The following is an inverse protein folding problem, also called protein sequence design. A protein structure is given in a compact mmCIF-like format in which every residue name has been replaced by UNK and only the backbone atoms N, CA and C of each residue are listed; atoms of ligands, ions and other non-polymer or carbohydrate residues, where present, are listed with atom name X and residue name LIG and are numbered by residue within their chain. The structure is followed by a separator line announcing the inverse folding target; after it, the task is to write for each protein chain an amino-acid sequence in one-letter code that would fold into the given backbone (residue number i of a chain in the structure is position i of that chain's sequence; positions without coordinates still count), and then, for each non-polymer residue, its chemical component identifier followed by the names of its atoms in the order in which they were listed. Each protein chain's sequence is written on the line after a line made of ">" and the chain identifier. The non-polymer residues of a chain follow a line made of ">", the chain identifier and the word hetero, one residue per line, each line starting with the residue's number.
data_IF_209396000252
#
_entry.id   IF_209396000252
#
_cell.length_a   1.000
_cell.length_b   1.000
_cell.length_c   1.000
_cell.angle_alpha   90.00
_cell.angle_beta   90.00
_cell.angle_gamma   90.00
#
_symmetry.space_group_name_H-M   'P 1'
#
loop_
_entity.id
_entity.type
_entity.pdbx_description
1 polymer ?
#
# COMPACT_ATOMS: atom_id res chain seq x y z
N UNK A 1 -22.03 7.35 -23.35
CA UNK A 1 -21.03 8.38 -22.47
C UNK A 1 -21.72 9.59 -23.28
N UNK A 2 -21.82 10.71 -22.29
CA UNK A 2 -21.74 11.80 -22.22
C UNK A 2 -20.44 12.40 -23.21
N UNK A 3 -20.59 13.46 -24.26
CA UNK A 3 -19.82 14.07 -25.09
C UNK A 3 -18.81 15.18 -24.33
N UNK A 4 -17.86 15.24 -23.77
CA UNK A 4 -16.89 15.24 -22.95
C UNK A 4 -15.66 16.13 -24.16
N UNK A 5 -15.16 17.23 -23.43
CA UNK A 5 -14.38 18.04 -24.21
C UNK A 5 -12.71 17.09 -23.67
N UNK A 6 -11.56 17.90 -24.32
CA UNK A 6 -10.19 17.44 -23.84
C UNK A 6 -10.00 18.05 -22.51
N UNK A 7 -10.32 19.00 -22.38
CA UNK A 7 -10.45 19.49 -21.61
C UNK A 7 -10.39 19.05 -19.81
N UNK A 8 -11.97 18.52 -20.22
CA UNK A 8 -12.51 17.72 -19.38
C UNK A 8 -11.76 16.09 -18.63
N UNK A 9 -11.35 15.61 -19.76
CA UNK A 9 -10.32 14.55 -19.75
C UNK A 9 -9.64 14.55 -19.29
N UNK A 10 -8.87 15.66 -18.97
CA UNK A 10 -7.23 16.06 -18.20
C UNK A 10 -6.44 15.03 -18.40
N UNK A 11 -5.84 15.12 -19.69
CA UNK A 11 -5.17 14.01 -20.03
C UNK A 11 -3.76 13.85 -19.34
N UNK A 12 -3.55 14.31 -18.15
CA UNK A 12 -2.89 14.40 -17.08
C UNK A 12 -2.52 13.45 -15.68
N UNK A 13 -3.81 13.40 -15.89
CA UNK A 13 -4.33 12.05 -15.30
C UNK A 13 -3.94 10.52 -16.12
N UNK A 14 -3.51 10.47 -17.33
CA UNK A 14 -3.33 9.32 -17.88
C UNK A 14 -2.36 8.48 -17.30
N UNK A 15 -2.87 7.70 -17.08
CA UNK A 15 -1.73 6.57 -16.34
C UNK A 15 -2.15 5.07 -17.52
N UNK A 16 -1.45 4.29 -17.91
CA UNK A 16 -1.28 3.32 -18.54
C UNK A 16 0.30 2.29 -17.60
N UNK A 17 -0.14 1.00 -17.68
CA UNK A 17 0.90 0.10 -17.38
C UNK A 17 1.43 -0.48 -18.50
N UNK A 18 2.81 -0.75 -18.52
CA UNK A 18 2.91 -1.74 -19.68
C UNK A 18 3.38 -3.68 -19.18
N UNK A 19 2.20 -3.87 -19.92
CA UNK A 19 1.77 -5.58 -19.85
C UNK A 19 2.54 -6.49 -21.16
N UNK A 20 2.13 -7.74 -21.67
CA UNK A 20 2.51 -8.46 -22.03
C UNK A 20 3.41 -9.19 -21.54
N UNK A 21 4.46 -9.86 -22.33
CA UNK A 21 5.18 -10.51 -21.68
C UNK A 21 6.72 -9.88 -21.08
N UNK A 22 7.59 -10.75 -20.10
CA UNK A 22 8.30 -10.00 -19.78
C UNK A 22 9.57 -8.92 -20.61
N UNK A 23 9.93 -9.81 -22.05
CA UNK A 23 10.48 -9.25 -22.42
C UNK A 23 9.95 -7.77 -23.22
N UNK A 24 9.40 -7.83 -23.86
CA UNK A 24 8.29 -7.12 -24.40
C UNK A 24 7.95 -4.99 -23.32
N UNK A 25 7.29 -5.76 -22.20
CA UNK A 25 7.18 -4.56 -21.37
C UNK A 25 8.53 -4.27 -20.40
N UNK A 26 9.36 -4.85 -20.83
CA UNK A 26 10.80 -4.50 -20.23
C UNK A 26 11.59 -3.49 -21.43
N UNK A 27 11.27 -4.15 -22.92
CA UNK A 27 11.77 -3.15 -24.18
C UNK A 27 11.21 -2.05 -24.25
N UNK A 28 9.84 -2.01 -23.91
CA UNK A 28 8.66 -0.82 -24.01
C UNK A 28 9.41 0.38 -23.21
N UNK A 29 9.58 -0.35 -21.98
CA UNK A 29 10.05 0.99 -20.54
C UNK A 29 11.05 1.24 -21.19
N UNK A 30 11.87 0.66 -21.93
CA UNK A 30 13.46 1.31 -22.19
C UNK A 30 13.34 2.43 -23.29
N UNK A 31 12.65 2.27 -24.04
CA UNK A 31 12.33 2.74 -25.64
C UNK A 31 11.50 4.27 -25.30
N UNK A 32 10.76 3.53 -24.39
CA UNK A 32 9.47 4.96 -23.54
C UNK A 32 10.35 5.92 -22.82
N UNK A 33 11.35 5.59 -22.15
CA UNK A 33 11.84 6.21 -21.23
C UNK A 33 13.81 6.90 -21.72
N UNK A 34 13.96 6.33 -22.49
CA UNK A 34 15.19 6.31 -22.85
C UNK A 34 15.24 6.86 -24.37
N UNK A 35 14.23 6.52 -25.51
CA UNK A 35 14.57 6.51 -26.99
C UNK A 35 13.24 7.42 -27.83
N UNK A 36 12.39 7.77 -26.80
CA UNK A 36 11.40 8.59 -26.57
C UNK A 36 11.98 10.29 -27.52
N UNK A 37 11.54 10.65 -28.42
CA UNK A 37 12.01 11.95 -29.28
C UNK A 37 10.73 12.61 -28.89
N UNK A 38 9.30 12.31 -29.22
CA UNK A 38 8.24 13.37 -28.56
C UNK A 38 6.99 12.36 -28.68
N UNK A 39 6.06 13.14 -28.39
CA UNK A 39 4.37 12.58 -28.56
C UNK A 39 3.74 13.31 -29.40
N UNK A 40 2.79 12.74 -29.87
CA UNK A 40 1.96 13.33 -31.06
C UNK A 40 0.31 13.13 -30.35
N UNK A 41 -0.37 13.91 -30.30
CA UNK A 41 -1.88 14.05 -29.84
C UNK A 41 -2.67 14.37 -31.08
N UNK A 42 -3.15 13.14 -31.94
CA UNK A 42 -3.71 13.38 -32.85
C UNK A 42 -5.74 13.10 -32.56
N UNK A 43 -5.99 14.05 -33.13
CA UNK A 43 -7.73 14.09 -32.68
C UNK A 43 -8.22 14.68 -34.27
N UNK A 44 -9.21 13.82 -34.96
CA UNK A 44 -10.07 14.61 -36.24
C UNK A 44 -8.48 14.80 -37.40
N UNK A 45 -7.44 13.63 -37.30
CA UNK A 45 -6.77 14.08 -38.11
C UNK A 45 -5.94 15.08 -37.99
N UNK A 46 -5.78 16.04 -36.94
CA UNK A 46 -4.98 17.11 -36.82
C UNK A 46 -4.18 16.72 -35.45
N UNK A 47 -2.94 17.17 -35.92
CA UNK A 47 -1.79 16.47 -35.03
C UNK A 47 -1.34 17.77 -33.84
N UNK A 48 -0.42 17.49 -32.58
CA UNK A 48 0.08 18.18 -31.57
C UNK A 48 0.90 17.56 -31.44
N UNK A 49 2.04 18.24 -31.60
CA UNK A 49 3.62 17.99 -31.23
C UNK A 49 3.48 18.16 -29.19
N UNK A 50 3.93 17.15 -28.38
CA UNK A 50 4.38 18.02 -27.31
C UNK A 50 5.70 16.73 -27.15
N UNK A 51 6.64 17.68 -25.90
CA UNK A 51 8.07 16.99 -25.55
C UNK A 51 7.93 15.78 -25.32
N UNK A 52 8.93 15.00 -25.29
CA UNK A 52 9.08 13.32 -24.57
C UNK A 52 8.59 13.96 -23.19
N UNK A 53 9.43 14.87 -22.33
CA UNK A 53 9.52 14.88 -20.91
C UNK A 53 7.98 14.90 -20.64
N UNK A 54 6.93 15.13 -21.20
CA UNK A 54 5.50 15.08 -20.72
C UNK A 54 5.35 13.72 -19.98
N UNK A 55 6.05 12.41 -20.49
CA UNK A 55 6.00 10.78 -20.38
C UNK A 55 6.83 10.68 -18.74
N UNK A 56 6.52 10.04 -18.13
CA UNK A 56 6.79 10.26 -16.85
C UNK A 56 6.81 8.48 -16.13
N UNK A 57 8.29 8.11 -15.63
CA UNK A 57 7.75 6.56 -14.91
C UNK A 57 6.85 6.91 -13.88
N UNK A 58 5.98 6.22 -13.04
CA UNK A 58 5.33 5.90 -11.59
C UNK A 58 6.08 5.16 -10.66
N UNK A 59 6.41 5.27 -9.54
CA UNK A 59 7.20 4.26 -8.47
C UNK A 59 7.72 4.78 -7.69
N UNK A 60 8.49 5.43 -7.97
CA UNK A 60 9.70 6.03 -7.23
C UNK A 60 9.30 7.22 -6.03
N UNK A 61 7.99 7.86 -7.02
CA UNK A 61 7.64 9.33 -5.87
C UNK A 61 7.16 8.47 -4.02
N UNK A 62 7.38 9.53 -2.98
CA UNK A 62 7.19 8.84 -1.70
C UNK A 62 5.46 8.33 -1.95
N UNK A 63 4.79 8.59 -2.31
CA UNK A 63 2.91 9.06 -2.47
C UNK A 63 2.66 7.52 -3.38
N UNK A 64 4.02 7.45 -3.70
CA UNK A 64 4.03 5.86 -5.07
C UNK A 64 4.38 4.68 -4.21
N UNK A 65 4.70 5.16 -2.95
CA UNK A 65 4.93 3.57 -2.34
C UNK A 65 3.97 2.76 -2.00
N UNK A 66 4.15 1.31 -2.42
CA UNK A 66 3.64 0.16 -2.81
C UNK A 66 3.23 -0.71 -1.07
N UNK A 67 4.49 -0.75 -0.25
CA UNK A 67 4.39 -1.09 0.88
C UNK A 67 4.38 0.39 1.87
N UNK A 68 3.77 0.28 3.32
CA UNK A 68 3.48 1.33 4.46
C UNK A 68 5.30 1.40 4.60
N UNK A 69 5.56 2.70 4.67
CA UNK A 69 7.17 2.70 4.83
C UNK A 69 7.30 3.94 5.79
N UNK A 70 8.18 3.79 6.83
CA UNK A 70 8.44 4.80 7.49
C UNK A 70 8.80 6.15 7.06
N UNK A 71 7.94 6.81 7.51
CA UNK A 71 8.19 8.48 6.97
C UNK A 71 9.87 9.01 7.43
N UNK A 72 10.66 8.57 8.44
CA UNK A 72 11.46 9.25 9.06
C UNK A 72 12.84 8.75 8.32
N UNK A 73 12.33 7.18 7.75
CA UNK A 73 13.99 6.60 6.70
C UNK A 73 13.66 7.22 5.74
N UNK A 74 14.93 6.73 4.84
CA UNK A 74 15.63 7.16 3.11
C UNK A 74 14.52 6.52 2.55
N UNK A 75 13.88 7.12 1.38
CA UNK A 75 13.17 6.23 0.53
C UNK A 75 13.67 5.43 -0.48
N UNK A 76 15.17 5.96 -0.67
CA UNK A 76 15.78 4.94 -1.72
C UNK A 76 15.83 3.50 -1.25
N UNK A 77 16.18 2.90 0.40
CA UNK A 77 15.81 1.70 0.40
C UNK A 77 14.43 1.08 0.31
N UNK A 78 13.48 1.45 0.20
CA UNK A 78 11.90 1.62 -0.04
C UNK A 78 12.20 1.25 -1.29
N UNK A 79 12.45 1.82 -2.58
CA UNK A 79 12.59 1.50 -3.93
C UNK A 79 13.36 0.17 -4.30
N UNK A 80 14.47 0.39 -3.94
CA UNK A 80 15.30 -1.05 -3.62
C UNK A 80 14.75 -2.38 -3.47
N UNK A 81 13.98 -2.20 -2.10
CA UNK A 81 12.85 -3.34 -1.53
C UNK A 81 12.27 -4.10 -2.84
N UNK A 82 11.59 -2.29 -2.96
CA UNK A 82 10.01 -2.84 -4.00
C UNK A 82 10.74 -3.46 -5.21
N UNK A 83 11.62 -2.72 -5.96
CA UNK A 83 12.30 -3.18 -7.19
C UNK A 83 12.70 -4.91 -7.32
N UNK A 84 13.15 -5.34 -5.72
CA UNK A 84 13.85 -5.96 -6.21
C UNK A 84 12.87 -7.32 -5.80
N UNK A 85 11.51 -7.01 -5.10
CA UNK A 85 10.39 -8.24 -4.50
C UNK A 85 9.39 -7.61 -5.56
N UNK A 86 8.97 -7.08 -6.88
CA UNK A 86 8.25 -6.54 -7.50
C UNK A 86 8.34 -5.40 -8.14
N UNK A 87 9.26 -5.71 -9.51
CA UNK A 87 9.76 -5.04 -10.23
C UNK A 87 8.43 -4.35 -11.59
N UNK A 88 7.71 -5.53 -11.54
CA UNK A 88 6.19 -5.52 -12.08
C UNK A 88 5.65 -3.57 -11.85
N UNK A 89 5.71 -3.78 -10.77
CA UNK A 89 4.63 -1.96 -10.29
C UNK A 89 5.75 -0.82 -10.73
N UNK A 90 6.73 -1.14 -11.47
CA UNK A 90 8.09 -0.16 -12.13
C UNK A 90 7.51 0.48 -13.06
N UNK A 91 6.64 -0.77 -13.58
CA UNK A 91 6.61 -0.30 -15.60
C UNK A 91 5.03 0.53 -15.92
N UNK A 92 4.66 1.66 -15.11
CA UNK A 92 3.77 2.18 -14.95
C UNK A 92 3.95 4.01 -15.94
N UNK A 93 3.87 4.09 -16.37
CA UNK A 93 3.92 5.21 -16.80
C UNK A 93 2.48 6.10 -16.75
N UNK A 94 2.96 7.43 -16.87
CA UNK A 94 1.86 8.42 -17.14
C UNK A 94 2.08 9.99 -17.58
N UNK A 95 1.25 10.60 -17.84
CA UNK A 95 1.18 12.07 -18.55
C UNK A 95 1.68 12.93 -17.31
N UNK A 96 2.41 13.62 -17.25
CA UNK A 96 2.55 14.76 -16.54
C UNK A 96 2.69 15.96 -16.88
N UNK A 97 1.23 16.17 -17.36
CA UNK A 97 0.48 17.53 -17.52
C UNK A 97 0.91 17.75 -19.10
N UNK A 98 1.02 19.35 -19.98
CA UNK A 98 1.14 19.52 -20.74
C UNK A 98 0.29 20.78 -21.55
N UNK A 99 0.50 21.81 -22.21
CA UNK A 99 -0.12 22.62 -22.91
C UNK A 99 -0.87 21.43 -24.12
N UNK A 100 -1.45 20.78 -23.82
CA UNK A 100 -2.82 20.27 -24.61
C UNK A 100 -3.45 21.42 -25.41
N UNK A 101 -3.63 20.64 -26.64
CA UNK A 101 -4.72 21.62 -27.49
C UNK A 101 -5.95 22.28 -27.09
N UNK A 102 -6.23 23.19 -26.67
CA UNK A 102 -7.58 23.69 -26.23
C UNK A 102 -8.79 23.25 -27.55
N UNK A 103 -9.54 22.19 -27.36
CA UNK A 103 -10.51 21.34 -27.90
C UNK A 103 -12.15 21.87 -27.48
N UNK A 104 -12.60 22.35 -28.24
CA UNK A 104 -13.84 23.05 -27.51
C UNK A 104 -14.99 22.62 -27.55
N UNK A 105 -14.75 21.74 -28.80
CA UNK A 105 -16.11 20.46 -29.72
C UNK A 105 -15.83 19.41 -28.42
N UNK A 106 -16.61 18.29 -28.45
CA UNK A 106 -16.35 17.12 -27.49
C UNK A 106 -15.80 16.35 -28.42
N UNK A 107 -14.78 15.65 -28.27
CA UNK A 107 -13.52 14.80 -28.64
C UNK A 107 -14.23 13.08 -28.57
N UNK A 108 -14.75 12.67 -29.32
CA UNK A 108 -15.43 10.86 -29.25
C UNK A 108 -14.08 10.01 -29.01
N UNK A 109 -12.73 10.43 -29.43
CA UNK A 109 -11.70 9.89 -29.42
C UNK A 109 -10.39 10.41 -30.28
N UNK A 110 -9.39 9.80 -29.53
CA UNK A 110 -7.69 10.78 -29.99
C UNK A 110 -6.88 9.31 -29.92
N UNK A 111 -5.91 9.72 -30.63
CA UNK A 111 -4.25 8.85 -30.83
C UNK A 111 -3.38 9.30 -29.98
N UNK A 112 -2.44 9.02 -29.25
CA UNK A 112 -1.21 9.23 -28.84
C UNK A 112 -0.30 8.56 -29.60
N UNK A 113 0.46 9.07 -30.42
CA UNK A 113 2.00 8.48 -31.27
C UNK A 113 3.02 8.84 -30.32
N UNK A 114 3.88 7.68 -29.94
CA UNK A 114 4.92 7.73 -29.69
C UNK A 114 5.89 7.72 -30.04
N UNK A 115 6.59 8.92 -30.77
CA UNK A 115 7.65 9.20 -31.45
C UNK A 115 9.39 8.71 -31.70
N UNK A 116 9.60 7.66 -31.80
CA UNK A 116 11.25 7.16 -31.34
C UNK A 116 12.30 7.94 -32.24
N UNK A 117 13.55 8.01 -31.63
CA UNK A 117 14.26 8.54 -32.18
C UNK A 117 15.09 7.49 -33.64
N UNK A 118 14.66 6.29 -33.12
CA UNK A 118 14.70 4.99 -33.81
C UNK A 118 13.78 4.08 -34.32
N UNK A 119 13.75 3.20 -35.66
CA UNK A 119 13.08 2.35 -34.87
C UNK A 119 12.69 0.97 -34.57
N UNK A 120 11.50 0.88 -33.57
CA UNK A 120 11.89 -0.03 -33.25
C UNK A 120 12.55 -1.72 -33.45
N UNK A 121 12.59 -2.36 -32.42
CA UNK A 121 13.33 -3.22 -32.72
C UNK A 121 12.40 -4.51 -33.77
N UNK A 122 13.21 -5.20 -34.54
CA UNK A 122 12.10 -6.42 -35.41
C UNK A 122 11.23 -7.33 -34.33
N UNK A 123 12.43 -7.84 -33.34
CA UNK A 123 11.87 -8.75 -32.20
C UNK A 123 10.57 -8.14 -31.46
N UNK A 124 10.35 -6.33 -31.32
CA UNK A 124 9.20 -6.14 -30.32
C UNK A 124 8.17 -6.46 -31.23
N UNK A 125 7.37 -7.48 -30.14
CA UNK A 125 5.73 -7.60 -30.60
C UNK A 125 4.59 -7.15 -29.95
N UNK A 126 4.54 -5.73 -30.33
CA UNK A 126 3.55 -5.37 -29.93
C UNK A 126 2.13 -5.70 -29.93
N UNK A 127 1.38 -6.28 -28.99
CA UNK A 127 -0.03 -6.79 -28.74
C UNK A 127 -0.89 -5.73 -27.84
N UNK A 128 -2.32 -6.21 -28.41
CA UNK A 128 -3.14 -5.56 -27.78
C UNK A 128 -3.04 -5.41 -26.49
N UNK A 129 -2.64 -6.04 -25.39
CA UNK A 129 -2.30 -6.15 -23.65
C UNK A 129 -0.62 -5.38 -23.43
N UNK A 130 -0.01 -5.14 -24.42
CA UNK A 130 1.17 -4.06 -24.22
C UNK A 130 0.82 -2.91 -23.37
N UNK A 131 -0.32 -2.53 -23.73
CA UNK A 131 -0.51 -0.86 -23.58
C UNK A 131 -2.08 -1.17 -22.18
N UNK A 132 -1.69 -1.07 -21.31
CA UNK A 132 -2.90 -1.71 -20.17
C UNK A 132 -3.41 -0.70 -19.53
N UNK A 133 -4.79 0.14 -19.67
CA UNK A 133 -5.73 0.97 -18.52
C UNK A 133 -6.35 0.43 -17.64
N UNK A 134 -6.59 1.55 -16.92
CA UNK A 134 -7.20 1.51 -15.32
C UNK A 134 -6.49 -0.01 -14.67
N UNK A 135 -5.15 -0.35 -14.20
CA UNK A 135 -4.50 -1.08 -13.85
C UNK A 135 -3.71 -0.01 -12.39
N UNK A 136 -3.48 -1.13 -11.74
CA UNK A 136 -3.06 -0.74 -10.18
C UNK A 136 -2.00 -1.52 -9.28
N UNK A 137 -1.55 -1.38 -8.92
CA UNK A 137 -0.84 -2.18 -7.97
C UNK A 137 -1.45 -2.69 -7.22
N UNK A 138 -1.83 -3.66 -6.49
CA UNK A 138 -2.58 -3.60 -5.37
C UNK A 138 -1.82 -4.70 -3.97
N UNK A 139 -2.02 -4.83 -2.94
CA UNK A 139 -1.09 -5.29 -1.57
C UNK A 139 -2.39 -5.51 -0.73
N UNK A 140 -1.84 -7.10 -0.37
CA UNK A 140 -2.68 -7.29 0.60
C UNK A 140 -2.30 -7.03 1.88
N UNK A 141 -2.94 -6.46 2.53
CA UNK A 141 -2.99 -5.63 4.03
C UNK A 141 -4.58 -5.02 4.46
N UNK A 142 -4.93 -5.57 5.43
CA UNK A 142 -6.03 -4.96 5.68
C UNK A 142 -6.08 -4.84 7.42
N UNK A 143 -6.55 -4.12 7.75
CA UNK A 143 -6.66 -3.59 9.32
C UNK A 143 -7.55 -4.71 10.22
N UNK A 144 -7.06 -5.22 11.23
CA UNK A 144 -7.27 -6.13 11.75
C UNK A 144 -7.41 -5.80 12.74
N UNK A 145 -8.32 -6.85 14.17
CA UNK A 145 -7.83 -6.17 15.72
C UNK A 145 -7.34 -8.02 16.20
N UNK A 146 -7.25 -7.44 17.40
CA UNK A 146 -6.09 -8.83 18.27
C UNK A 146 -7.62 -9.30 19.06
N UNK A 147 -7.66 -10.81 19.27
CA UNK A 147 -8.24 -11.25 20.19
C UNK A 147 -7.53 -10.43 21.73
N UNK A 148 -8.50 -10.37 23.10
CA UNK A 148 -8.18 -9.32 23.88
C UNK A 148 -6.71 -10.66 24.83
N UNK A 149 -5.79 -9.10 24.96
CA UNK A 149 -5.07 -9.88 25.40
C UNK A 149 -5.50 -9.83 27.50
N UNK A 150 -5.64 -10.55 28.45
CA UNK A 150 -5.03 -10.80 29.31
C UNK A 150 -4.03 -10.47 30.10
N UNK A 151 -3.66 -9.12 30.51
CA UNK A 151 -2.85 -8.35 31.25
C UNK A 151 -3.05 -8.55 32.56
N UNK A 152 -2.07 -9.82 33.23
CA UNK A 152 -2.75 -10.33 34.77
C UNK A 152 -1.05 -9.68 35.60
N UNK A 153 0.12 -9.46 34.37
CA UNK A 153 0.88 -8.96 35.29
C UNK A 153 2.30 -10.21 36.13
N UNK A 154 1.14 -11.56 35.54
CA UNK A 154 2.36 -12.66 36.04
C UNK A 154 3.18 -13.21 35.40
N UNK A 155 2.77 -12.40 33.90
CA UNK A 155 4.04 -13.05 32.57
C UNK A 155 4.59 -11.86 32.12
N UNK A 156 5.99 -12.17 31.73
CA UNK A 156 6.94 -10.82 31.34
C UNK A 156 6.38 -10.75 29.71
N UNK A 157 6.20 -12.00 28.98
CA UNK A 157 5.41 -11.75 27.62
C UNK A 157 4.25 -12.22 26.82
N UNK A 158 2.87 -11.96 27.01
CA UNK A 158 1.91 -12.12 25.89
C UNK A 158 1.83 -12.56 24.88
N UNK A 159 1.44 -13.48 24.33
CA UNK A 159 1.21 -14.14 22.77
C UNK A 159 0.18 -13.06 22.08
N UNK A 160 0.58 -12.53 21.13
CA UNK A 160 -0.23 -11.84 20.32
C UNK A 160 -0.71 -12.34 19.24
N UNK A 161 -1.67 -12.84 18.45
CA UNK A 161 -2.18 -13.51 17.43
C UNK A 161 -3.46 -12.53 16.74
N UNK A 162 -3.30 -12.45 15.53
CA UNK A 162 -4.16 -11.83 15.02
C UNK A 162 -5.96 -13.25 15.43
N UNK A 163 -5.76 -14.21 15.13
CA UNK A 163 -6.87 -15.14 15.59
C UNK A 163 -6.26 -16.38 16.32
N UNK A 164 -6.53 -16.99 17.16
CA UNK A 164 -6.46 -18.58 17.77
C UNK A 164 -6.85 -19.53 16.82
N UNK A 165 -8.34 -19.12 16.85
CA UNK A 165 -8.88 -20.35 15.90
C UNK A 165 -8.71 -20.42 14.50
N UNK A 166 -7.73 -19.43 13.78
CA UNK A 166 -7.36 -19.86 12.65
C UNK A 166 -5.81 -18.72 12.25
N UNK A 167 -5.15 -19.59 13.09
CA UNK A 167 -3.55 -19.45 13.04
C UNK A 167 -2.92 -19.17 11.97
N UNK A 168 -3.09 -19.57 10.83
CA UNK A 168 -2.35 -19.89 9.40
C UNK A 168 -3.27 -19.05 8.90
N UNK A 169 -4.32 -18.69 8.99
CA UNK A 169 -4.61 -17.73 7.97
C UNK A 169 -4.72 -16.20 8.06
N UNK A 170 -3.99 -15.61 8.73
CA UNK A 170 -2.99 -14.00 9.13
C UNK A 170 -1.79 -14.48 9.56
N UNK A 171 -1.20 -13.28 8.95
CA UNK A 171 0.35 -12.54 9.49
C UNK A 171 0.20 -11.17 10.17
N UNK A 172 0.85 -11.40 11.34
CA UNK A 172 1.07 -9.79 11.83
C UNK A 172 1.68 -8.87 10.32
N UNK A 173 1.56 -8.29 9.89
CA UNK A 173 2.19 -7.04 9.34
C UNK A 173 3.05 -5.96 10.38
N UNK A 174 2.02 -5.35 11.14
CA UNK A 174 2.40 -4.05 12.01
C UNK A 174 0.80 -4.17 13.10
N UNK A 175 1.85 -3.56 13.94
CA UNK A 175 0.50 -3.03 15.04
C UNK A 175 0.65 -1.59 14.88
N UNK A 176 -0.70 -1.23 15.28
CA UNK A 176 -0.89 -0.39 14.53
C UNK A 176 -1.43 0.49 16.14
N UNK A 177 -1.92 0.34 17.08
CA UNK A 177 -2.27 0.72 18.42
C UNK A 177 -2.64 -0.54 18.96
N UNK A 178 -2.49 0.38 20.65
CA UNK A 178 -2.70 -0.91 22.08
C UNK A 178 -3.09 0.04 22.93
N UNK A 179 -4.44 -0.53 23.19
CA UNK A 179 -5.29 0.05 24.17
C UNK A 179 -5.45 -1.59 25.16
N UNK A 180 -5.43 -0.80 26.82
CA UNK A 180 -6.08 -1.61 27.34
C UNK A 180 -7.25 -1.00 28.30
N UNK A 181 -7.91 -1.67 28.66
CA UNK A 181 -9.12 -1.24 29.71
C UNK A 181 -8.85 -2.10 31.32
N UNK A 182 -8.66 -1.54 32.33
CA UNK A 182 -8.45 -2.19 33.25
C UNK A 182 -10.27 -1.86 34.36
N UNK A 183 -10.54 -3.00 34.99
CA UNK A 183 -11.26 -3.18 35.69
C UNK A 183 -11.70 -2.05 36.83
N UNK A 184 -12.98 -0.88 36.93
CA UNK A 184 -12.84 -0.68 37.96
C UNK A 184 -13.08 -0.95 39.13
N UNK A 185 -13.44 -0.05 40.21
CA UNK A 185 -13.90 -0.56 41.71
C UNK A 185 -15.59 -1.58 41.90
N UNK A 186 -16.59 -0.67 40.73
CA UNK A 186 -17.71 -1.60 40.84
C UNK A 186 -17.75 -2.57 39.13
N UNK A 187 -16.32 -2.90 38.88
CA UNK A 187 -16.18 -3.70 37.65
C UNK A 187 -15.97 -3.63 36.41
N UNK A 188 -16.55 -4.01 35.37
CA UNK A 188 -15.67 -3.51 33.88
C UNK A 188 -16.68 -2.62 33.39
N UNK A 189 -17.57 -2.17 33.74
CA UNK A 189 -18.43 -1.83 32.76
C UNK A 189 -17.85 0.53 33.57
N UNK A 190 -17.06 0.95 34.84
CA UNK A 190 -16.94 1.39 35.02
C UNK A 190 -15.02 1.54 34.67
N UNK A 191 -14.53 0.80 34.09
CA UNK A 191 -13.29 0.58 33.67
C UNK A 191 -12.28 1.84 32.79
N UNK A 192 -11.31 2.00 33.04
CA UNK A 192 -10.09 2.91 32.66
C UNK A 192 -9.52 2.52 31.40
N UNK A 193 -10.14 3.40 29.77
CA UNK A 193 -9.12 3.38 29.22
C UNK A 193 -7.90 3.83 29.13
N UNK A 194 -6.67 3.08 28.85
CA UNK A 194 -5.28 2.97 28.17
C UNK A 194 -5.00 3.08 27.46
N UNK A 195 -3.93 3.88 27.05
CA UNK A 195 -3.21 3.86 25.96
C UNK A 195 -1.21 3.30 25.43
N UNK A 196 -0.68 2.58 25.14
CA UNK A 196 0.18 1.61 25.29
C UNK A 196 1.38 2.42 23.93
N UNK A 197 2.07 3.35 24.23
CA UNK A 197 3.11 3.63 23.58
C UNK A 197 3.99 2.91 22.89
N UNK A 198 4.42 2.46 22.06
CA UNK A 198 5.86 2.02 22.17
C UNK A 198 6.99 2.09 22.62
N UNK A 199 7.64 1.40 22.90
CA UNK A 199 9.01 2.08 23.51
C UNK A 199 9.69 2.30 22.98
N UNK A 200 10.18 2.10 21.50
CA UNK A 200 11.56 3.13 20.69
C UNK A 200 10.78 3.91 20.28
N UNK A 201 9.77 4.59 20.83
CA UNK A 201 9.33 5.64 20.15
C UNK A 201 9.62 7.11 21.05
N UNK A 202 10.46 6.53 22.16
CA UNK A 202 10.96 7.66 23.33
C UNK A 202 10.11 8.34 23.47
N UNK A 203 8.62 8.40 23.25
CA UNK A 203 7.27 9.24 23.90
C UNK A 203 6.99 8.87 25.22
N UNK A 204 7.57 7.92 26.26
CA UNK A 204 7.57 7.34 27.10
C UNK A 204 8.57 8.43 28.26
N UNK A 205 9.73 8.69 27.61
CA UNK A 205 10.43 10.26 28.19
C UNK A 205 9.39 11.61 28.56
N UNK A 206 8.87 11.44 27.98
CA UNK A 206 8.48 12.77 27.13
C UNK A 206 7.46 13.15 28.45
N UNK A 207 6.62 11.93 28.51
CA UNK A 207 5.60 11.84 29.01
C UNK A 207 5.39 11.30 30.73
N UNK A 208 7.28 11.27 31.11
CA UNK A 208 7.60 10.84 32.49
C UNK A 208 7.87 12.32 32.54
N UNK A 209 8.56 12.95 31.89
CA UNK A 209 8.82 14.45 32.16
C UNK A 209 7.51 15.56 32.87
N UNK A 210 6.63 14.99 31.72
CA UNK A 210 5.39 15.94 32.28
C UNK A 210 4.81 15.48 32.96
N UNK A 211 5.13 14.51 34.21
CA UNK A 211 4.43 14.14 35.08
C UNK A 211 3.06 13.06 34.39
N UNK A 212 3.22 12.58 33.37
CA UNK A 212 1.99 11.72 33.13
C UNK A 212 2.46 10.45 33.44
N UNK A 213 1.27 9.36 33.19
CA UNK A 213 1.37 7.79 33.37
C UNK A 213 2.19 7.25 32.16
N UNK A 214 3.16 6.86 32.57
CA UNK A 214 3.89 6.23 30.97
C UNK A 214 3.84 4.81 30.86
N UNK A 215 2.78 4.42 30.21
CA UNK A 215 2.47 3.15 29.66
C UNK A 215 2.79 2.78 28.28
N UNK A 216 3.99 1.72 27.87
CA UNK A 216 4.44 1.48 27.08
C UNK A 216 4.58 0.18 26.33
N UNK A 217 4.69 -0.38 25.42
CA UNK A 217 4.60 -1.89 25.02
C UNK A 217 6.02 -2.45 24.49
N UNK A 218 6.53 -3.37 24.39
CA UNK A 218 7.24 -3.94 23.19
C UNK A 218 7.09 -5.09 22.45
N UNK A 219 7.26 -5.28 21.68
CA UNK A 219 6.70 -5.85 20.15
C UNK A 219 8.04 -6.70 20.30
N UNK A 220 7.65 -7.84 20.17
CA UNK A 220 9.33 -9.14 20.30
C UNK A 220 8.69 -10.13 19.05
N UNK A 221 9.34 -10.55 17.67
CA UNK A 221 8.86 -11.17 16.79
C UNK A 221 10.21 -11.94 16.72
N UNK A 222 9.84 -12.69 16.35
CA UNK A 222 10.32 -14.96 16.52
C UNK A 222 10.19 -15.50 15.52
N UNK A 223 10.73 -16.06 14.23
CA UNK A 223 10.61 -16.89 13.18
C UNK A 223 9.55 -18.38 14.55
N UNK A 224 8.58 -18.64 13.88
CA UNK A 224 7.74 -19.75 14.37
C UNK A 224 8.50 -20.56 14.28
N UNK A 225 8.49 -21.97 15.15
CA UNK A 225 9.15 -23.22 16.04
C UNK A 225 9.25 -23.81 14.83
N UNK A 226 7.88 -24.11 13.88
CA UNK A 226 7.66 -24.90 12.76
C UNK A 226 8.38 -24.32 11.51
N UNK A 227 9.15 -23.21 11.55
CA UNK A 227 9.05 -22.59 10.24
C UNK A 227 8.68 -21.82 9.41
N UNK A 228 7.36 -21.74 9.64
CA UNK A 228 6.00 -21.03 9.39
C UNK A 228 5.69 -19.45 9.43
N UNK A 229 6.05 -18.71 8.95
CA UNK A 229 5.43 -17.37 9.48
C UNK A 229 6.89 -17.14 11.16
N UNK A 230 6.16 -16.04 11.57
CA UNK A 230 6.23 -15.42 12.74
C UNK A 230 5.16 -15.56 13.97
N UNK A 231 5.98 -15.57 14.93
CA UNK A 231 5.14 -15.32 16.91
C UNK A 231 5.71 -14.11 16.97
N UNK A 232 4.54 -13.94 17.60
CA UNK A 232 4.64 -12.65 17.98
C UNK A 232 4.19 -11.80 19.76
N UNK A 233 5.10 -11.63 20.21
CA UNK A 233 4.53 -11.09 21.73
C UNK A 233 4.45 -10.09 22.14
N UNK A 234 3.65 -9.43 23.14
CA UNK A 234 4.07 -7.98 23.62
C UNK A 234 4.62 -8.24 25.15
N UNK A 235 5.37 -7.17 25.60
CA UNK A 235 5.68 -6.93 26.67
C UNK A 235 5.29 -5.91 27.05
N UNK A 236 4.80 -5.52 28.33
CA UNK A 236 4.16 -4.12 28.72
C UNK A 236 5.25 -3.72 29.71
N UNK A 237 4.77 -2.61 30.21
CA UNK A 237 5.18 -1.36 31.16
C UNK A 237 4.82 -0.49 31.88
N UNK A 238 4.11 -0.75 32.88
CA UNK A 238 3.30 0.62 33.89
C UNK A 238 3.61 1.31 34.29
N UNK A 239 3.60 2.48 34.55
CA UNK A 239 4.01 3.42 35.71
C UNK A 239 3.53 3.44 36.55
N UNK A 240 2.07 3.32 36.95
CA UNK A 240 1.75 2.58 38.13
C UNK A 240 1.56 1.35 38.36
N UNK A 241 2.51 0.35 38.07
CA UNK A 241 2.67 -1.02 38.54
C UNK A 241 1.52 -1.16 39.55
N UNK A 242 2.23 -0.73 40.91
CA UNK A 242 1.84 -1.03 42.45
C UNK A 242 -0.21 -0.07 42.70
N UNK A 243 -0.49 0.25 41.38
CA UNK A 243 -1.62 0.69 41.70
C UNK A 243 -2.68 -0.09 40.80
N UNK A 244 -2.67 -1.03 40.43
CA UNK A 244 -2.97 -2.10 39.45
C UNK A 244 -2.79 -3.72 39.75
N UNK A 245 -1.66 -3.47 41.07
CA UNK A 245 -1.86 -5.12 41.25
C UNK A 245 -3.46 -5.85 42.04
N UNK A 246 -3.54 -6.77 40.83
CA UNK A 246 -4.58 -7.93 41.54
C UNK A 246 -6.21 -6.89 40.69
N UNK A 247 -5.48 -6.37 39.62
CA UNK A 247 -6.93 -5.54 38.96
C UNK A 247 -6.80 -6.74 37.83
N UNK A 248 -7.86 -6.74 37.10
CA UNK A 248 -7.72 -7.68 35.53
C UNK A 248 -7.71 -6.30 34.32
N UNK A 249 -6.59 -6.39 33.76
CA UNK A 249 -6.78 -5.42 31.97
C UNK A 249 -6.62 -6.11 30.80
N UNK A 250 -7.37 -6.09 30.27
CA UNK A 250 -8.05 -6.29 28.87
C UNK A 250 -7.46 -5.19 27.64
N UNK A 251 -6.06 -5.66 27.05
CA UNK A 251 -5.72 -4.83 25.70
C UNK A 251 -5.95 -5.69 25.01
N UNK A 252 -6.41 -4.45 24.03
CA UNK A 252 -7.00 -4.63 22.65
C UNK A 252 -5.65 -3.79 21.43
N UNK A 253 -5.70 -5.04 20.98
CA UNK A 253 -4.36 -4.77 19.83
C UNK A 253 -4.91 -4.16 18.22
N UNK A 254 -5.11 -3.03 17.77
CA UNK A 254 -5.33 -2.93 16.30
C UNK A 254 -4.10 -3.26 15.53
N UNK A 255 -4.52 -3.67 14.50
CA UNK A 255 -2.89 -4.31 13.57
C UNK A 255 -3.32 -4.34 12.18
N UNK A 256 -2.40 -4.85 11.07
CA UNK A 256 -2.19 -4.50 10.04
C UNK A 256 -1.86 -5.85 9.49
N UNK A 257 -2.54 -6.90 8.93
CA UNK A 257 -2.65 -7.99 8.67
C UNK A 257 -2.54 -8.58 7.24
N UNK A 258 -1.64 -9.67 7.02
CA UNK A 258 -1.92 -10.01 5.58
C UNK A 258 -2.53 -11.54 5.44
N UNK A 259 -3.31 -12.03 4.21
CA UNK A 259 -3.51 -13.68 4.45
C UNK A 259 -2.09 -14.56 4.17
N UNK A 260 -1.10 -14.57 4.63
CA UNK A 260 -0.37 -15.82 4.07
C UNK A 260 -0.28 -16.14 3.16
N UNK A 261 0.12 -17.75 2.95
CA UNK A 261 -0.07 -17.93 1.76
C UNK A 261 -0.68 -18.60 0.75
N UNK A 262 -2.42 -17.76 1.61
CA UNK A 262 -3.47 -17.58 0.66
C UNK A 262 -3.89 -16.53 -0.20
N UNK A 263 -3.19 -15.34 0.08
CA UNK A 263 -2.61 -14.72 -1.16
C UNK A 263 -1.66 -14.84 -1.95
N UNK A 264 -0.67 -15.44 -2.01
CA UNK A 264 0.30 -16.31 -3.28
C UNK A 264 -0.63 -17.24 -3.70
N UNK A 265 -1.91 -18.09 -3.72
CA UNK A 265 -2.66 -18.58 -4.25
C UNK A 265 -3.56 -18.31 -5.33
N UNK A 266 -3.91 -17.14 -5.37
CA UNK A 266 -4.72 -16.08 -5.96
C UNK A 266 -4.13 -15.67 -7.14
N UNK A 267 -5.06 -16.09 -8.56
CA UNK A 267 -4.98 -16.08 -9.88
C UNK A 267 -5.94 -15.00 -10.70
N UNK A 268 -5.45 -14.89 -11.82
CA UNK A 268 -5.77 -14.11 -12.21
C UNK A 268 -7.31 -13.92 -12.64
N UNK A 269 -8.28 -13.23 -12.41
CA UNK A 269 -9.62 -13.02 -12.15
C UNK A 269 -10.03 -13.47 -10.59
N UNK A 270 -9.17 -14.06 -10.07
CA UNK A 270 -9.79 -14.56 -8.48
C UNK A 270 -10.22 -13.19 -7.62
N UNK A 271 -9.73 -12.18 -8.02
CA UNK A 271 -10.10 -10.80 -7.36
C UNK A 271 -11.12 -10.30 -8.43
N UNK A 272 -12.52 -10.50 -8.15
CA UNK A 272 -13.28 -10.01 -9.16
C UNK A 272 -14.37 -9.54 -8.77
N UNK A 273 -14.62 -9.28 -7.12
CA UNK A 273 -16.11 -9.00 -6.49
C UNK A 273 -15.82 -7.60 -6.48
N UNK A 274 -17.17 -6.75 -7.26
CA UNK A 274 -17.25 -5.28 -7.15
C UNK A 274 -17.53 -4.93 -5.41
N UNK A 275 -17.47 -3.52 -5.02
CA UNK A 275 -17.70 -3.22 -3.80
C UNK A 275 -18.59 -1.93 -3.90
N UNK A 276 -19.58 -1.49 -2.70
CA UNK A 276 -20.39 -0.59 -2.72
C UNK A 276 -19.49 0.35 -3.80
N UNK A 277 -18.07 0.75 -3.53
CA UNK A 277 -17.42 2.06 -4.09
C UNK A 277 -17.20 1.88 -5.18
N UNK A 278 -17.24 0.61 -6.18
CA UNK A 278 -16.90 0.37 -7.38
C UNK A 278 -18.06 1.00 -8.30
N UNK A 279 -17.84 2.02 -9.35
CA UNK A 279 -18.87 2.41 -10.18
C UNK A 279 -19.24 1.19 -10.91
N UNK A 280 -20.24 1.06 -11.36
CA UNK A 280 -21.14 0.04 -12.13
C UNK A 280 -20.31 -0.15 -13.68
N UNK A 281 -19.92 0.59 -14.17
CA UNK A 281 -19.23 1.41 -15.25
C UNK A 281 -18.27 -0.07 -15.46
N UNK A 282 -17.15 -0.23 -14.30
CA UNK A 282 -16.41 -1.15 -14.30
C UNK A 282 -16.00 -2.67 -14.31
N UNK A 283 -15.74 -3.02 -14.91
CA UNK A 283 -15.46 -4.60 -14.83
C UNK A 283 -14.40 -5.63 -14.62
N UNK A 284 -13.58 -6.44 -13.66
CA UNK A 284 -12.73 -6.66 -12.97
C UNK A 284 -12.58 -7.55 -14.27
N UNK A 285 -11.17 -7.98 -14.54
CA UNK A 285 -10.48 -8.98 -15.06
C UNK A 285 -9.36 -10.16 -14.22
#
# INVERSE_FOLDING_TARGET
>A
QVPMTLEQLDLSKLRFYLGGDAWTSRELYFWLSDRLAWIELEIDGSRFRQPASLLRTSGFAREEALLPYPGNIYSGYRILQEYFCFPESFLFFHLAGGDWPKQPMAVSSFKLHFCFERPLPPSLKIRKDAFMLNCVPAINLFRHDSEPVALTGQQTEYPLRASYSHPDSYEIFSVNNVEGWVEGPDGRARGGTRVYQPFESFQHQIERANGRLALYYRLRVREAVNGEGFEHSLSFVRGDEREVVGKDEAVSVTMTCTNRERAAQLKVGDICVPTNATPNVFTFR
#
